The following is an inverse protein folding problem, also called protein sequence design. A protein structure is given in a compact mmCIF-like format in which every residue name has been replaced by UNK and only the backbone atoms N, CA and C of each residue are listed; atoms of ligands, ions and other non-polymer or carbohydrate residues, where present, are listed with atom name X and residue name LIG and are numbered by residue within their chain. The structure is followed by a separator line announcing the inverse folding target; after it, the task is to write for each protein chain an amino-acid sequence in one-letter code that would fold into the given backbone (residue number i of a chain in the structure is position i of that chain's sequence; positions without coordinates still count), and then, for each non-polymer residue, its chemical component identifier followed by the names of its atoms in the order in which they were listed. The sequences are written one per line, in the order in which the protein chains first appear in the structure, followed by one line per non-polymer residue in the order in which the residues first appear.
data_IF_305700049061
#
_entry.id   IF_305700049061
#
_cell.length_a   1.000
_cell.length_b   1.000
_cell.length_c   1.000
_cell.angle_alpha   90.00
_cell.angle_beta   90.00
_cell.angle_gamma   90.00
#
_symmetry.space_group_name_H-M   'P 1'
#
loop_
_entity.id
_entity.type
_entity.pdbx_description
1 polymer ?
#
# COMPACT_ATOMS: atom_id res chain seq x y z
N UNK A 1 -4.53 -3.42 22.69
CA UNK A 1 -3.36 -2.72 22.01
C UNK A 1 -3.88 -3.30 20.60
N UNK A 2 -3.20 -2.47 19.60
CA UNK A 2 -2.81 -2.80 18.22
C UNK A 2 -1.91 -4.10 18.43
N UNK A 3 -1.94 -4.76 17.35
CA UNK A 3 -0.96 -5.60 16.82
C UNK A 3 -0.81 -5.51 15.66
N UNK A 4 0.18 -5.30 15.03
CA UNK A 4 0.64 -4.30 13.84
C UNK A 4 1.57 -5.73 13.30
N UNK A 5 0.84 -5.97 11.36
CA UNK A 5 1.75 -7.31 10.73
C UNK A 5 2.30 -6.20 9.13
N UNK A 6 3.70 -6.12 9.23
CA UNK A 6 4.47 -5.79 7.91
C UNK A 6 4.93 -6.75 6.84
N UNK A 7 4.29 -6.82 5.77
CA UNK A 7 4.99 -7.29 4.81
C UNK A 7 6.26 -6.75 4.75
N UNK A 8 7.25 -8.01 4.04
CA UNK A 8 8.21 -8.16 3.72
C UNK A 8 8.72 -7.22 2.37
N UNK A 9 7.64 -7.33 1.12
CA UNK A 9 7.70 -7.15 -0.26
C UNK A 9 6.41 -6.85 -0.63
N UNK A 10 6.36 -7.11 -1.75
CA UNK A 10 5.16 -7.15 -3.22
C UNK A 10 4.82 -8.79 -4.08
N UNK A 11 4.18 -9.66 -3.11
CA UNK A 11 3.96 -11.17 -3.78
C UNK A 11 2.60 -11.60 -3.45
N UNK A 12 2.15 -12.85 -3.55
CA UNK A 12 0.98 -13.48 -2.74
C UNK A 12 0.49 -13.26 -1.57
N UNK A 13 1.53 -12.79 -0.39
CA UNK A 13 1.23 -12.88 0.97
C UNK A 13 0.94 -11.71 1.31
N UNK A 14 0.69 -10.46 0.83
CA UNK A 14 -0.27 -9.44 0.77
C UNK A 14 -1.91 -9.44 1.38
N UNK A 15 -2.14 -10.73 0.49
CA UNK A 15 -3.50 -10.87 0.18
C UNK A 15 -4.40 -11.35 1.22
N UNK A 16 -3.10 -12.81 1.70
CA UNK A 16 -3.27 -13.14 2.86
C UNK A 16 -3.90 -12.70 4.03
N UNK A 17 -2.43 -11.85 4.53
CA UNK A 17 -2.69 -10.86 5.44
C UNK A 17 -3.49 -9.93 5.62
N UNK A 18 -4.18 -9.77 4.61
CA UNK A 18 -5.72 -8.84 4.48
C UNK A 18 -6.44 -9.63 4.98
N UNK A 19 -6.33 -10.85 4.90
CA UNK A 19 -7.74 -11.93 5.14
C UNK A 19 -8.08 -11.82 6.50
N UNK A 20 -6.59 -11.58 7.16
CA UNK A 20 -6.86 -12.00 8.75
C UNK A 20 -6.07 -10.87 9.80
N UNK A 21 -6.20 -9.94 8.41
CA UNK A 21 -6.02 -8.13 9.84
C UNK A 21 -7.45 -7.63 9.61
N UNK A 22 -7.97 -6.99 10.92
CA UNK A 22 -9.36 -6.05 10.67
C UNK A 22 -9.25 -4.90 10.06
N UNK A 23 -7.94 -4.26 10.09
CA UNK A 23 -7.07 -2.87 8.83
C UNK A 23 -6.38 -3.30 8.25
N UNK A 24 -6.56 -3.01 7.10
CA UNK A 24 -5.27 -3.13 6.13
C UNK A 24 -5.03 -1.61 5.47
N UNK A 25 -3.67 -1.61 5.25
CA UNK A 25 -3.46 0.15 5.09
C UNK A 25 -1.89 -0.07 4.24
N UNK A 26 -2.55 0.51 3.43
CA UNK A 26 -1.21 0.21 1.71
C UNK A 26 -1.00 1.53 1.93
N UNK A 27 0.92 1.51 1.58
CA UNK A 27 1.58 2.63 1.51
C UNK A 27 2.59 2.69 0.63
N UNK A 28 2.09 3.85 0.09
CA UNK A 28 3.05 4.30 -1.41
C UNK A 28 4.16 5.34 -1.24
N UNK A 29 4.67 5.50 -2.00
CA UNK A 29 5.68 6.63 -2.16
C UNK A 29 5.62 7.92 -3.36
N UNK A 30 5.82 8.52 -3.17
CA UNK A 30 5.49 9.85 -4.38
C UNK A 30 6.48 9.50 -5.81
N UNK A 31 7.80 8.59 -5.46
CA UNK A 31 8.20 8.12 -6.67
C UNK A 31 8.37 6.49 -6.63
N UNK A 32 7.13 5.99 -6.07
CA UNK A 32 6.56 4.44 -6.82
C UNK A 32 6.32 4.44 -8.11
N UNK A 33 7.02 5.80 -8.86
CA UNK A 33 7.22 5.83 -10.40
C UNK A 33 5.50 5.04 -11.11
N UNK A 34 5.59 5.58 -12.53
CA UNK A 34 4.69 5.40 -13.57
C UNK A 34 4.18 4.27 -13.30
N UNK A 35 4.86 3.35 -12.55
CA UNK A 35 4.03 1.93 -11.81
C UNK A 35 3.05 1.98 -10.80
N UNK A 36 2.31 3.07 -10.98
CA UNK A 36 0.73 2.99 -10.24
C UNK A 36 -0.13 1.89 -10.89
N UNK A 37 0.19 1.70 -11.85
CA UNK A 37 -0.52 0.49 -12.88
C UNK A 37 0.11 -0.69 -12.79
N UNK A 38 1.18 -0.56 -12.45
CA UNK A 38 2.06 -1.58 -12.23
C UNK A 38 1.74 -2.46 -10.73
N UNK A 39 1.45 -1.52 -9.90
CA UNK A 39 0.74 -1.84 -8.66
C UNK A 39 -0.19 -2.78 -8.61
N UNK A 40 0.12 -4.05 -8.79
CA UNK A 40 -1.09 -5.21 -9.42
C UNK A 40 -2.19 -5.39 -8.91
N UNK A 41 -3.05 -5.37 -9.68
CA UNK A 41 -4.50 -5.47 -9.63
C UNK A 41 -5.06 -5.11 -8.08
N UNK A 42 -4.23 -6.67 -7.46
CA UNK A 42 -4.74 -6.75 -6.01
C UNK A 42 -4.14 -6.59 -5.02
N UNK A 43 -3.86 -5.41 -5.22
CA UNK A 43 -2.92 -4.44 -4.04
C UNK A 43 -3.97 -3.28 -3.39
N UNK A 44 -4.20 -2.52 -4.43
CA UNK A 44 -5.74 -1.17 -4.82
C UNK A 44 -6.53 -2.27 -4.01
N UNK A 45 -6.67 -3.82 -4.33
CA UNK A 45 -8.33 -3.93 -3.96
C UNK A 45 -8.21 -4.55 -2.45
N UNK A 46 -7.22 -4.76 -1.65
CA UNK A 46 -7.33 -5.18 -0.51
C UNK A 46 -6.94 -4.07 0.68
N UNK A 47 -6.88 -2.83 0.11
CA UNK A 47 -6.76 -1.65 1.20
C UNK A 47 -7.95 -1.28 1.45
N UNK A 48 -8.03 -0.82 2.93
CA UNK A 48 -9.41 0.14 3.95
C UNK A 48 -8.96 1.41 3.88
N UNK A 49 -7.51 1.61 3.55
CA UNK A 49 -6.82 2.84 3.63
C UNK A 49 -5.68 2.95 2.77
N UNK A 50 -4.86 4.25 2.31
CA UNK A 50 -3.93 4.23 1.68
C UNK A 50 -3.64 5.52 2.11
N UNK A 51 -2.05 4.99 2.17
CA UNK A 51 -1.23 6.18 2.99
C UNK A 51 0.28 6.33 1.79
N UNK A 52 0.38 8.17 1.61
CA UNK A 52 1.67 8.34 0.82
C UNK A 52 2.54 8.81 2.05
N UNK A 53 3.65 8.08 1.93
CA UNK A 53 4.68 8.28 2.55
C UNK A 53 5.53 9.32 2.27
N UNK A 54 6.42 10.02 2.75
CA UNK A 54 7.37 10.86 2.06
C UNK A 54 6.81 12.32 1.72
N UNK A 55 5.21 12.30 1.82
CA UNK A 55 4.60 13.73 0.97
C UNK A 55 5.01 14.72 0.61
N UNK A 56 6.34 15.15 1.47
CA UNK A 56 6.45 16.10 1.34
C UNK A 56 7.80 16.39 0.17
N UNK A 57 7.87 14.78 -0.54
CA UNK A 57 8.43 15.15 -1.79
C UNK A 57 7.61 15.77 -3.09
N UNK A 58 8.54 15.75 -4.25
CA UNK A 58 7.70 16.45 -5.84
C UNK A 58 6.73 15.04 -5.77
N UNK A 59 5.59 15.14 -6.41
CA UNK A 59 5.00 14.17 -7.21
C UNK A 59 3.76 13.01 -6.44
N UNK A 60 3.98 13.50 -4.74
CA UNK A 60 3.08 12.73 -3.99
C UNK A 60 1.49 13.06 -3.99
N UNK A 61 1.17 14.30 -5.26
CA UNK A 61 -0.01 14.84 -5.54
C UNK A 61 -0.19 13.79 -6.71
N UNK A 62 0.14 12.81 -7.30
CA UNK A 62 0.06 12.25 -8.66
C UNK A 62 -1.03 10.75 -8.07
N UNK A 63 -0.82 10.83 -7.09
CA UNK A 63 -1.74 9.35 -6.18
C UNK A 63 -2.87 9.46 -5.87
N UNK A 64 -3.35 11.00 -5.75
CA UNK A 64 -4.75 11.57 -5.64
C UNK A 64 -5.70 12.23 -6.34
#
# INVERSE_FOLDING_TARGET
DPIIIESVGAGQTEVEISNIADLTIVVFNPHTGDSIQTIKAGLTEIGDMYLVNKSDLAGASRLY
#
